data_IF_456752902179
#
_entry.id   IF_456752902179
#
_cell.length_a   1.000
_cell.length_b   1.000
_cell.length_c   1.000
_cell.angle_alpha   90.00
_cell.angle_beta   90.00
_cell.angle_gamma   90.00
#
_symmetry.space_group_name_H-M   'P 1'
#
loop_
_entity.id
_entity.type
_entity.pdbx_description
1 polymer ?
#
# COMPACT_ATOMS: atom_id res chain seq x y z
N UNK A 1 -7.43 7.75 -12.62
CA UNK A 1 -6.72 6.76 -13.41
C UNK A 1 -5.74 6.39 -13.63
N UNK A 2 -4.74 6.40 -13.19
CA UNK A 2 -3.98 5.05 -12.52
C UNK A 2 -4.32 4.38 -11.57
N UNK A 3 -4.70 5.21 -10.37
CA UNK A 3 -5.22 4.76 -9.36
C UNK A 3 -6.06 3.75 -9.21
N UNK A 4 -7.27 3.67 -9.96
CA UNK A 4 -8.22 3.14 -9.92
C UNK A 4 -8.15 1.73 -11.04
N UNK A 5 -6.66 1.74 -12.21
CA UNK A 5 -6.46 0.27 -12.18
C UNK A 5 -5.88 -0.31 -11.45
N UNK A 6 -5.19 0.53 -10.35
CA UNK A 6 -4.39 -0.26 -9.32
C UNK A 6 -4.99 -0.94 -8.40
N UNK A 7 -6.36 -0.43 -7.65
CA UNK A 7 -7.70 -0.47 -6.58
C UNK A 7 -8.15 -1.79 -7.21
N UNK A 8 -8.57 -1.38 -8.43
CA UNK A 8 -9.64 -2.54 -9.32
C UNK A 8 -9.18 -3.60 -10.34
N UNK A 9 -7.87 -3.52 -10.68
CA UNK A 9 -7.56 -4.10 -11.44
C UNK A 9 -6.05 -5.20 -10.54
N UNK A 10 -5.09 -4.39 -10.18
CA UNK A 10 -3.92 -4.79 -10.24
C UNK A 10 -4.21 -5.43 -8.71
N UNK A 11 -4.53 -4.53 -7.77
CA UNK A 11 -4.86 -5.18 -6.28
C UNK A 11 -5.99 -6.54 -6.14
N UNK A 12 -6.81 -6.38 -6.80
CA UNK A 12 -7.64 -7.98 -6.91
C UNK A 12 -6.44 -9.16 -7.31
N UNK A 13 -5.72 -9.16 -8.19
CA UNK A 13 -4.80 -9.92 -8.94
C UNK A 13 -4.11 -10.54 -7.59
N UNK A 14 -3.38 -9.38 -7.02
CA UNK A 14 -2.23 -9.63 -5.78
C UNK A 14 -3.33 -10.54 -4.37
N UNK A 15 -4.30 -9.82 -4.30
CA UNK A 15 -4.89 -10.57 -3.18
C UNK A 15 -5.63 -12.27 -3.74
N UNK A 16 -6.02 -12.51 -5.12
CA UNK A 16 -6.22 -13.48 -5.74
C UNK A 16 -4.90 -14.91 -5.48
N UNK A 17 -4.02 -14.54 -6.08
CA UNK A 17 -2.23 -14.98 -5.74
C UNK A 17 -2.13 -15.14 -4.14
N UNK A 18 -2.96 -14.61 -3.30
CA UNK A 18 -2.30 -15.01 -1.82
C UNK A 18 -1.57 -14.31 -1.72
N UNK A 19 -0.85 -12.98 -2.24
CA UNK A 19 0.40 -12.48 -1.72
C UNK A 19 0.17 -11.82 -0.40
N UNK A 20 -1.04 -11.29 0.44
CA UNK A 20 -0.76 -10.77 1.71
C UNK A 20 -1.09 -11.60 2.61
N UNK A 21 -1.58 -12.94 2.10
CA UNK A 21 -2.31 -14.15 3.31
C UNK A 21 -3.73 -13.88 4.18
N UNK A 22 -4.47 -12.72 3.42
CA UNK A 22 -5.83 -12.58 4.00
C UNK A 22 -6.70 -12.10 2.71
N UNK A 23 -7.66 -11.84 2.68
CA UNK A 23 -8.61 -11.52 2.12
C UNK A 23 -9.28 -10.09 2.66
N UNK A 24 -9.41 -8.97 2.09
CA UNK A 24 -10.23 -7.94 2.76
C UNK A 24 -10.79 -7.72 2.23
N UNK A 25 -12.44 -7.34 3.06
CA UNK A 25 -13.70 -7.31 2.88
C UNK A 25 -14.22 -5.64 2.68
N UNK A 26 -12.98 -4.36 2.98
CA UNK A 26 -13.04 -3.55 2.57
C UNK A 26 -12.42 -3.02 2.01
N UNK A 27 -12.23 -2.16 0.40
CA UNK A 27 -11.19 -1.19 -0.22
C UNK A 27 -11.29 0.05 -0.27
N UNK A 28 -11.11 1.24 -0.48
CA UNK A 28 -11.02 2.73 -0.30
C UNK A 28 -9.76 3.44 -0.21
N UNK A 29 -10.16 4.36 -0.32
CA UNK A 29 -9.39 5.45 -0.47
C UNK A 29 -9.23 6.23 1.04
N UNK A 30 -8.37 7.30 1.39
CA UNK A 30 -8.41 6.89 2.74
C UNK A 30 -7.80 8.78 3.09
N UNK A 31 -8.49 9.94 3.05
CA UNK A 31 -7.80 10.70 3.29
C UNK A 31 -8.62 11.74 4.75
N UNK A 32 -7.98 12.99 5.30
CA UNK A 32 -8.60 13.69 6.72
C UNK A 32 -8.65 14.80 6.19
N UNK A 33 -8.71 15.83 7.10
CA UNK A 33 -9.38 17.31 6.43
C UNK A 33 -8.21 18.38 6.97
N UNK A 34 -6.60 17.71 6.48
CA UNK A 34 -5.22 18.67 6.40
C UNK A 34 -4.93 17.61 5.35
N UNK A 35 -5.55 17.33 4.43
CA UNK A 35 -5.36 17.14 3.08
C UNK A 35 -3.97 15.90 2.92
N UNK A 36 -4.26 14.94 3.67
CA UNK A 36 -3.16 14.03 3.94
C UNK A 36 -4.22 12.75 3.11
N UNK A 37 -3.62 12.05 2.25
CA UNK A 37 -4.43 11.17 1.77
C UNK A 37 -3.83 9.88 1.44
N UNK A 38 -4.25 8.59 1.35
CA UNK A 38 -4.10 7.18 1.23
C UNK A 38 -4.36 6.89 -0.25
N UNK A 39 -3.66 6.31 -1.32
CA UNK A 39 -4.99 6.15 -2.30
C UNK A 39 -5.60 4.72 -2.03
N UNK A 40 -4.74 3.59 -1.25
CA UNK A 40 -5.43 2.32 -1.04
C UNK A 40 -5.17 2.40 0.43
N UNK A 41 -6.34 1.98 1.09
CA UNK A 41 -6.97 1.49 2.32
C UNK A 41 -7.84 0.14 2.29
N UNK A 42 -7.40 -1.06 2.43
CA UNK A 42 -7.44 -2.11 2.67
C UNK A 42 -7.67 -3.03 3.72
N UNK A 43 -8.91 -3.08 4.22
CA UNK A 43 -9.22 -4.23 5.51
C UNK A 43 -9.92 -5.08 5.58
N UNK A 44 -9.61 -6.67 7.00
CA UNK A 44 -10.48 -7.60 6.75
C UNK A 44 -11.20 -6.98 7.99
N UNK A 45 -11.80 -8.32 8.45
CA UNK A 45 -12.46 -8.65 9.89
C UNK A 45 -11.70 -9.14 11.23
N UNK A 46 -10.48 -9.13 10.85
CA UNK A 46 -9.86 -9.30 11.82
C UNK A 46 -8.84 -8.02 11.96
N UNK A 47 -7.64 -8.39 12.35
CA UNK A 47 -6.39 -7.13 12.75
C UNK A 47 -5.93 -6.55 11.80
N UNK A 48 -6.03 -7.18 9.95
CA UNK A 48 -4.97 -6.80 8.85
C UNK A 48 -5.90 -5.77 8.25
N UNK A 49 -4.46 -5.25 7.77
CA UNK A 49 -4.50 -3.59 6.82
C UNK A 49 -3.61 -3.67 5.92
N UNK A 50 -4.37 -3.54 4.59
CA UNK A 50 -2.92 -2.71 3.49
C UNK A 50 -3.59 -1.19 3.20
N UNK A 51 -1.90 -0.60 3.27
CA UNK A 51 -1.80 0.32 3.10
C UNK A 51 -1.35 0.57 1.42
N UNK A 52 -1.54 0.86 0.54
CA UNK A 52 -1.19 1.32 -0.93
C UNK A 52 -0.83 2.72 -1.46
N UNK A 53 0.38 2.68 -2.17
CA UNK A 53 0.08 3.99 -3.09
C UNK A 53 0.24 3.94 -4.31
N UNK A 54 0.12 4.42 -5.34
CA UNK A 54 0.50 4.29 -6.70
C UNK A 54 0.54 5.79 -7.39
N UNK A 55 1.78 5.42 -8.01
CA UNK A 55 2.63 6.55 -8.43
C UNK A 55 2.59 6.49 -9.85
N UNK A 56 2.49 7.21 -10.48
CA UNK A 56 2.61 7.52 -12.01
C UNK A 56 3.75 8.06 -12.23
N UNK A 57 5.24 8.24 -11.89
CA UNK A 57 6.23 8.72 -11.89
C UNK A 57 7.20 8.66 -13.17
N UNK A 58 8.21 9.28 -14.06
CA UNK A 58 9.31 9.20 -14.62
C UNK A 58 10.44 8.25 -14.66
N UNK A 59 10.18 8.59 -13.09
CA UNK A 59 11.79 8.11 -12.46
C UNK A 59 11.57 6.54 -11.61
N UNK A 60 12.00 5.83 -11.16
CA UNK A 60 11.72 4.32 -10.82
C UNK A 60 11.31 4.86 -9.30
N UNK A 61 10.78 4.47 -8.13
CA UNK A 61 10.22 4.62 -7.17
C UNK A 61 11.20 4.29 -6.22
N UNK A 62 11.61 5.03 -5.23
CA UNK A 62 12.00 5.19 -4.29
C UNK A 62 12.17 5.14 -2.78
N UNK A 63 12.99 4.73 -1.86
CA UNK A 63 12.43 4.38 -0.24
C UNK A 63 11.59 5.25 0.11
N UNK A 64 11.68 7.13 0.15
CA UNK A 64 11.47 8.09 0.59
C UNK A 64 10.00 7.92 0.61
N UNK A 65 9.45 7.06 -0.33
CA UNK A 65 7.96 7.17 -0.62
C UNK A 65 7.03 6.13 0.57
N UNK A 66 8.10 5.08 0.81
CA UNK A 66 7.50 4.41 1.89
C UNK A 66 7.94 4.52 3.14
N UNK A 67 8.53 5.63 3.35
CA UNK A 67 8.80 6.36 4.61
C UNK A 67 7.77 7.16 4.73
N UNK A 68 7.34 8.23 3.61
CA UNK A 68 6.06 8.92 3.91
C UNK A 68 4.90 8.45 4.15
N UNK A 69 4.75 7.34 3.69
CA UNK A 69 3.70 6.33 3.69
C UNK A 69 3.41 6.29 5.12
N UNK A 70 4.37 5.49 5.70
CA UNK A 70 4.86 5.51 7.05
C UNK A 70 3.82 6.34 8.13
N UNK A 71 4.66 8.08 7.58
CA UNK A 71 4.11 8.77 8.50
C UNK A 71 1.88 9.17 8.13
N UNK A 72 2.15 8.41 6.63
CA UNK A 72 0.50 9.15 6.89
C UNK A 72 -0.15 7.88 7.78
N UNK A 73 0.38 6.57 8.00
CA UNK A 73 -0.21 5.38 8.25
C UNK A 73 -0.77 5.78 9.78
N UNK A 74 0.02 6.88 10.82
CA UNK A 74 -0.46 6.87 12.08
C UNK A 74 -1.39 7.47 12.36
N UNK A 75 -2.05 8.15 11.38
CA UNK A 75 -3.05 8.91 11.35
C UNK A 75 -4.49 8.43 11.06
N UNK A 76 -4.43 6.97 10.72
CA UNK A 76 -5.55 6.17 10.34
C UNK A 76 -5.53 5.35 11.79
N UNK A 77 -6.75 5.99 12.39
CA UNK A 77 -6.80 4.88 13.58
C UNK A 77 -7.71 3.62 13.62
N UNK A 78 -7.94 3.36 12.78
CA UNK A 78 -8.42 1.73 12.18
C UNK A 78 -7.77 0.42 13.04
N UNK A 79 -8.13 0.00 14.35
CA UNK A 79 -7.15 -0.99 14.79
C UNK A 79 -5.83 -0.34 15.55
N UNK A 80 -5.68 0.58 15.61
CA UNK A 80 -4.05 1.47 15.31
C UNK A 80 -2.70 0.55 16.65
N UNK A 81 -3.69 0.08 17.11
CA UNK A 81 -2.98 -0.37 18.52
C UNK A 81 -2.10 -2.30 18.39
N UNK A 82 -3.32 -2.76 17.76
CA UNK A 82 -3.02 -4.43 17.33
C UNK A 82 -3.77 -4.60 15.76
N UNK A 83 -3.10 -3.93 14.90
CA UNK A 83 -2.95 -4.54 13.74
C UNK A 83 -1.62 -4.92 12.94
N UNK A 84 -2.13 -5.51 11.87
CA UNK A 84 -1.21 -5.94 11.12
C UNK A 84 -1.04 -5.43 10.29
N UNK A 85 0.21 -4.30 9.29
CA UNK A 85 -0.04 -3.70 8.77
C UNK A 85 1.21 -4.49 7.29
N UNK A 86 0.62 -4.23 5.81
CA UNK A 86 1.30 -4.41 4.82
C UNK A 86 0.70 -3.38 3.71
N UNK A 87 2.45 -2.74 2.78
CA UNK A 87 2.28 -2.05 2.22
C UNK A 87 2.23 -2.27 0.80
N UNK A 88 2.08 -1.84 -0.54
CA UNK A 88 1.81 -2.22 -1.69
C UNK A 88 2.20 -0.68 -2.42
N UNK A 89 2.59 -1.06 -3.05
CA UNK A 89 3.32 0.24 -4.55
C UNK A 89 3.06 -0.31 -5.56
N UNK A 90 2.05 0.63 -6.29
CA UNK A 90 2.47 0.45 -7.64
C UNK A 90 2.97 1.96 -8.58
N UNK A 91 4.24 1.14 -9.21
CA UNK A 91 4.72 2.19 -10.51
C UNK A 91 4.88 1.55 -11.25
N UNK A 92 4.99 2.18 -12.78
CA UNK A 92 5.26 1.86 -13.83
C UNK A 92 6.23 1.67 -14.50
N UNK A 93 7.36 2.70 -13.44
CA UNK A 93 8.74 3.09 -14.03
C UNK A 93 9.39 2.47 -13.18
N UNK A 94 8.71 1.42 -12.15
CA UNK A 94 9.65 0.11 -11.25
C UNK A 94 10.33 0.78 -10.03
N UNK A 95 11.32 -0.09 -9.74
CA UNK A 95 11.85 0.80 -8.37
C UNK A 95 12.67 0.75 -8.46
N UNK A 96 13.72 1.84 -7.62
CA UNK A 96 15.28 1.83 -7.44
C UNK A 96 16.12 0.12 -6.88
N UNK A 97 17.01 -0.18 -6.81
CA UNK A 97 17.32 -0.80 -6.44
C UNK A 97 17.37 -1.32 -4.64
N UNK A 98 17.59 0.16 -4.24
CA UNK A 98 17.77 0.38 -2.53
C UNK A 98 15.97 0.12 -2.21
N UNK A 99 15.28 0.53 -3.28
CA UNK A 99 13.74 0.42 -2.80
C UNK A 99 13.35 -1.16 -2.63
N UNK A 100 14.12 -1.98 -4.07
CA UNK A 100 13.82 -3.29 -3.75
C UNK A 100 14.57 -3.95 -2.78
N UNK A 101 15.33 -3.69 -2.53
CA UNK A 101 16.25 -4.21 -1.48
C UNK A 101 15.23 -4.34 0.08
N UNK A 102 14.67 -2.92 0.53
CA UNK A 102 14.06 -2.74 1.03
C UNK A 102 12.81 -3.70 1.73
N UNK A 103 12.07 -3.79 -0.23
CA UNK A 103 11.00 -4.78 0.32
C UNK A 103 11.49 -6.78 0.35
N UNK A 104 12.82 -6.81 -0.09
CA UNK A 104 13.26 -8.17 0.07
C UNK A 104 13.64 -8.44 1.52
N UNK A 105 13.40 -7.75 2.76
CA UNK A 105 14.05 -7.58 4.20
C UNK A 105 12.61 -7.27 4.80
N UNK A 106 11.93 -6.89 4.38
CA UNK A 106 10.23 -6.86 5.03
C UNK A 106 9.21 -7.42 4.16
N UNK A 107 9.05 -8.28 4.57
CA UNK A 107 8.11 -9.39 3.90
C UNK A 107 6.57 -8.49 3.77
N UNK A 108 6.05 -7.40 4.64
CA UNK A 108 4.71 -6.97 4.46
C UNK A 108 5.09 -6.09 3.43
N UNK A 109 6.40 -5.66 2.67
CA UNK A 109 6.46 -4.91 1.08
C UNK A 109 6.27 -5.31 0.70
N UNK A 110 5.05 -5.21 -0.75
CA UNK A 110 5.13 -5.47 -2.09
C UNK A 110 5.28 -4.50 -2.92
N UNK A 111 5.64 -4.75 -4.02
CA UNK A 111 6.14 -4.06 -5.19
C UNK A 111 5.58 -4.88 -5.96
N UNK A 112 4.61 -4.31 -6.83
CA UNK A 112 3.86 -4.59 -8.13
C UNK A 112 4.40 -4.41 -9.36
#
# INVERSE_FOLDING_TARGET
MYEDICKNQYLPQLIIKNTFGFTPTKIGKWWDRKDTEIDIVATDNSNNIIFGECKYTKKPLDVNVYYDLLEKTKKVNWNKQNRNEYFVFFCINGYTEKMQNLAKQNSNIVLY
#
